data_IF_865669220898
#
_entry.id   IF_865669220898
#
_cell.length_a   1.000
_cell.length_b   1.000
_cell.length_c   1.000
_cell.angle_alpha   90.00
_cell.angle_beta   90.00
_cell.angle_gamma   90.00
#
_symmetry.space_group_name_H-M   'P 1'
#
loop_
_entity.id
_entity.type
_entity.pdbx_description
1 polymer ?
#
# COMPACT_ATOMS: atom_id res chain seq x y z
N UNK A 1 14.89 -23.72 -11.13
CA UNK A 1 16.06 -23.01 -10.04
C UNK A 1 15.43 -22.00 -9.05
N UNK A 2 15.21 -21.83 -8.01
CA UNK A 2 15.31 -20.62 -6.79
C UNK A 2 16.26 -20.21 -6.32
N UNK A 3 16.00 -18.57 -6.50
CA UNK A 3 17.13 -17.72 -5.86
C UNK A 3 16.58 -16.97 -4.45
N UNK A 4 16.87 -16.97 -3.40
CA UNK A 4 16.08 -16.49 -1.82
C UNK A 4 16.86 -14.95 -1.69
N UNK A 5 16.07 -14.06 -1.71
CA UNK A 5 16.95 -12.43 -1.52
C UNK A 5 16.34 -12.19 -0.45
N UNK A 6 17.25 -10.84 0.35
CA UNK A 6 16.60 -9.98 1.20
C UNK A 6 15.05 -9.45 0.64
N UNK A 7 14.31 -8.88 1.88
CA UNK A 7 13.22 -7.66 1.49
C UNK A 7 13.89 -6.52 0.87
N UNK A 8 15.09 -6.17 1.47
CA UNK A 8 16.09 -4.70 0.66
C UNK A 8 16.26 -5.29 -0.33
N UNK A 9 16.13 -6.04 -1.46
CA UNK A 9 16.56 -6.14 -2.79
C UNK A 9 15.92 -5.32 -4.08
N UNK A 10 16.46 -4.48 -4.06
CA UNK A 10 16.31 -3.84 -5.44
C UNK A 10 15.57 -4.86 -6.59
N UNK A 11 14.16 -4.98 -6.91
CA UNK A 11 13.66 -6.37 -7.81
C UNK A 11 14.14 -5.80 -9.16
N UNK A 12 13.79 -4.38 -9.45
CA UNK A 12 13.99 -3.89 -10.98
C UNK A 12 15.84 -3.91 -11.35
N UNK A 13 16.15 -3.78 -10.35
CA UNK A 13 17.76 -4.04 -10.57
C UNK A 13 17.98 -5.43 -10.72
N UNK A 14 17.99 -6.57 -9.88
CA UNK A 14 17.82 -7.75 -9.98
C UNK A 14 17.54 -8.41 -11.23
N UNK A 15 16.35 -7.92 -11.91
CA UNK A 15 15.78 -8.94 -12.83
C UNK A 15 16.47 -8.63 -14.46
N UNK A 16 16.90 -6.63 -14.38
CA UNK A 16 17.57 -6.12 -15.27
C UNK A 16 19.52 -7.74 -15.35
N UNK A 17 19.58 -8.17 -14.56
CA UNK A 17 20.94 -9.12 -14.85
C UNK A 17 20.18 -10.21 -14.38
N UNK A 18 19.29 -10.88 -14.10
CA UNK A 18 18.49 -12.55 -14.18
C UNK A 18 17.77 -12.72 -15.77
N UNK A 19 17.53 -11.84 -16.02
CA UNK A 19 16.60 -11.72 -17.20
C UNK A 19 15.00 -11.58 -16.93
N UNK A 20 14.27 -12.31 -18.24
CA UNK A 20 13.01 -11.88 -18.11
C UNK A 20 12.19 -13.31 -17.77
N UNK A 21 13.21 -14.13 -17.80
CA UNK A 21 12.74 -15.62 -17.97
C UNK A 21 12.40 -16.04 -16.03
N UNK A 22 12.09 -15.38 -15.27
CA UNK A 22 12.23 -15.66 -13.67
C UNK A 22 10.72 -14.73 -13.04
N UNK A 23 9.93 -15.85 -12.72
CA UNK A 23 8.83 -15.11 -12.03
C UNK A 23 9.31 -15.25 -10.04
N UNK A 24 8.53 -13.78 -10.15
CA UNK A 24 9.44 -13.23 -8.65
C UNK A 24 7.87 -13.02 -7.88
N UNK A 25 8.20 -13.86 -6.66
CA UNK A 25 7.48 -13.93 -5.57
C UNK A 25 7.85 -12.62 -4.82
N UNK A 26 7.19 -12.21 -3.94
CA UNK A 26 7.39 -11.05 -3.22
C UNK A 26 5.98 -11.98 -1.81
N UNK A 27 6.88 -12.37 -0.71
CA UNK A 27 6.06 -12.88 0.47
C UNK A 27 5.85 -12.09 1.31
N UNK A 28 5.06 -11.65 1.82
CA UNK A 28 4.97 -10.68 3.19
C UNK A 28 4.32 -11.44 4.53
N UNK A 29 4.28 -11.45 5.37
CA UNK A 29 3.54 -11.91 6.55
C UNK A 29 3.07 -10.70 7.47
N UNK A 30 1.84 -10.46 7.47
CA UNK A 30 0.94 -9.93 8.46
C UNK A 30 1.52 -8.14 7.58
N UNK A 31 1.92 -8.35 6.86
CA UNK A 31 1.73 -6.97 5.90
C UNK A 31 3.37 -6.69 6.02
N UNK A 32 4.57 -7.15 6.36
CA UNK A 32 5.65 -7.28 6.40
C UNK A 32 6.18 -7.87 5.59
N UNK A 33 7.16 -7.29 4.54
CA UNK A 33 8.20 -8.58 3.57
C UNK A 33 9.08 -9.18 4.38
N UNK A 34 9.04 -10.48 3.96
CA UNK A 34 10.02 -11.34 4.92
C UNK A 34 11.33 -11.78 3.52
N UNK A 35 10.44 -12.22 1.90
CA UNK A 35 11.09 -12.94 1.14
C UNK A 35 10.74 -12.17 0.04
N UNK A 36 12.23 -12.18 -1.19
CA UNK A 36 12.00 -12.04 -2.47
C UNK A 36 12.57 -13.35 -2.71
N UNK A 37 11.48 -13.99 -3.80
CA UNK A 37 12.09 -15.43 -4.32
C UNK A 37 12.14 -14.97 -6.31
N UNK A 38 13.06 -15.28 -6.85
CA UNK A 38 12.75 -15.73 -8.11
C UNK A 38 13.00 -16.99 -8.59
N UNK A 39 12.23 -17.38 -9.20
CA UNK A 39 12.19 -18.77 -10.10
C UNK A 39 12.20 -18.98 -11.44
N UNK A 40 12.85 -19.33 -11.96
CA UNK A 40 13.03 -20.24 -13.21
C UNK A 40 10.99 -20.17 -13.80
N UNK A 41 10.95 -19.06 -14.93
CA UNK A 41 9.24 -19.35 -15.10
C UNK A 41 9.09 -18.15 -16.27
N UNK A 42 7.97 -17.60 -16.09
CA UNK A 42 7.84 -16.67 -17.61
C UNK A 42 7.26 -15.25 -17.64
N UNK A 43 8.05 -14.01 -16.26
CA UNK A 43 8.59 -13.36 -15.57
C UNK A 43 6.95 -12.56 -15.03
N UNK A 44 6.89 -13.69 -14.45
CA UNK A 44 5.29 -13.38 -13.51
C UNK A 44 5.92 -12.80 -12.05
N UNK A 45 4.89 -11.62 -12.08
CA UNK A 45 4.98 -11.05 -10.85
C UNK A 45 4.32 -11.83 -9.68
N UNK A 46 4.64 -12.26 -8.60
CA UNK A 46 3.73 -12.85 -7.48
C UNK A 46 3.51 -11.87 -6.23
N UNK A 47 2.70 -10.70 -5.71
CA UNK A 47 2.66 -10.37 -4.87
C UNK A 47 1.60 -11.65 -3.81
N UNK A 48 2.28 -11.89 -2.44
CA UNK A 48 1.75 -12.43 -1.52
C UNK A 48 1.85 -12.26 -0.16
N UNK A 49 0.67 -11.99 0.39
CA UNK A 49 0.59 -11.33 1.87
C UNK A 49 -0.02 -12.70 2.61
N UNK A 50 0.32 -13.10 4.04
CA UNK A 50 -0.50 -14.08 4.79
C UNK A 50 -1.00 -13.39 5.65
N UNK A 51 -1.76 -13.40 6.16
CA UNK A 51 -2.61 -13.12 7.54
C UNK A 51 -3.14 -14.09 8.13
N UNK A 52 -2.48 -14.62 8.80
CA UNK A 52 -3.07 -15.97 9.50
C UNK A 52 -3.24 -17.30 8.93
N UNK A 53 -4.73 -17.57 8.74
CA UNK A 53 -5.16 -18.54 7.70
C UNK A 53 -5.43 -17.63 6.25
N UNK A 54 -5.54 -16.33 6.13
CA UNK A 54 -5.92 -15.58 4.91
C UNK A 54 -4.54 -15.69 4.10
N UNK A 55 -4.61 -15.58 2.65
CA UNK A 55 -3.88 -15.06 2.03
C UNK A 55 -4.05 -14.37 0.66
N UNK A 56 -3.68 -12.93 0.79
CA UNK A 56 -3.94 -11.95 -0.31
C UNK A 56 -3.29 -12.36 -1.11
N UNK A 57 -3.63 -12.41 -2.68
CA UNK A 57 -2.54 -12.72 -3.88
C UNK A 57 -2.90 -11.71 -4.70
N UNK A 58 -1.98 -11.16 -5.53
CA UNK A 58 -1.94 -10.46 -6.70
C UNK A 58 -1.08 -10.61 -7.68
N UNK A 59 -1.61 -11.32 -8.83
CA UNK A 59 -0.60 -11.58 -9.54
C UNK A 59 -0.48 -10.76 -11.26
N UNK A 60 0.52 -10.32 -11.84
CA UNK A 60 0.56 -9.66 -12.94
C UNK A 60 2.10 -9.80 -13.91
N UNK A 61 2.00 -9.28 -14.77
CA UNK A 61 3.67 -8.72 -16.03
C UNK A 61 3.82 -7.65 -15.66
N UNK A 62 5.23 -7.19 -15.89
CA UNK A 62 6.03 -5.86 -15.71
C UNK A 62 5.15 -4.93 -16.68
N UNK A 63 4.95 -5.58 -18.07
CA UNK A 63 4.20 -5.33 -19.15
C UNK A 63 2.36 -4.71 -18.56
N UNK A 64 1.59 -5.63 -17.97
CA UNK A 64 0.51 -5.15 -17.34
C UNK A 64 0.80 -3.85 -16.81
N UNK A 65 1.73 -3.67 -15.75
CA UNK A 65 1.66 -2.65 -15.16
C UNK A 65 2.30 -1.39 -16.18
N UNK A 66 2.78 -1.35 -16.67
CA UNK A 66 3.52 -0.47 -17.46
C UNK A 66 2.45 0.17 -18.34
N UNK A 67 1.52 -0.85 -18.95
CA UNK A 67 0.14 -0.32 -19.93
C UNK A 67 -1.07 0.28 -19.38
N UNK A 68 -1.44 -0.33 -17.70
CA UNK A 68 -2.06 0.04 -16.80
C UNK A 68 -2.28 1.54 -16.95
N UNK A 69 -4.08 2.01 -17.13
CA UNK A 69 -3.98 3.54 -16.85
C UNK A 69 -4.67 3.75 -15.18
N UNK A 70 -3.98 4.70 -15.21
CA UNK A 70 -4.29 5.40 -13.57
C UNK A 70 -5.01 6.84 -13.76
N UNK A 71 -5.60 6.98 -12.92
CA UNK A 71 -6.18 8.38 -12.88
C UNK A 71 -6.00 8.67 -11.27
N UNK A 72 -5.54 10.19 -11.11
CA UNK A 72 -5.15 10.75 -9.84
C UNK A 72 -6.34 11.33 -9.52
N UNK A 73 -6.99 11.36 -8.47
CA UNK A 73 -8.56 11.63 -8.17
C UNK A 73 -8.44 13.23 -7.69
N UNK A 74 -9.11 14.43 -8.13
CA UNK A 74 -9.42 15.39 -7.61
C UNK A 74 -9.43 15.68 -6.45
N UNK A 75 -10.41 14.86 -5.72
CA UNK A 75 -10.97 14.84 -4.14
C UNK A 75 -10.84 13.57 -3.56
N UNK A 76 -10.60 13.82 -2.43
CA UNK A 76 -10.70 12.19 -1.73
C UNK A 76 -11.76 11.93 -1.41
N UNK A 77 -12.49 10.82 -1.80
CA UNK A 77 -13.72 10.33 -1.86
C UNK A 77 -14.23 9.19 -0.55
N UNK A 78 -15.01 8.70 -0.32
CA UNK A 78 -15.71 8.15 0.67
C UNK A 78 -14.97 6.89 1.52
N UNK A 79 -13.65 6.11 0.74
CA UNK A 79 -12.61 5.43 1.37
C UNK A 79 -11.81 5.48 0.46
N UNK A 80 -10.50 5.41 1.94
CA UNK A 80 -9.07 5.05 1.28
C UNK A 80 -8.57 3.46 1.33
N UNK A 81 -7.93 3.62 0.17
CA UNK A 81 -7.08 2.38 0.09
C UNK A 81 -5.46 2.45 0.13
N UNK A 82 -5.04 1.17 0.51
CA UNK A 82 -3.57 0.79 0.79
C UNK A 82 -3.22 -0.36 0.43
N UNK A 83 -2.98 -0.58 -0.73
CA UNK A 83 -2.34 -2.13 -0.89
C UNK A 83 -1.82 -2.33 0.77
N UNK A 84 -1.60 -3.53 0.35
CA UNK A 84 -0.41 -4.63 1.40
C UNK A 84 0.83 -4.78 0.55
N UNK A 85 2.45 -4.50 1.51
CA UNK A 85 3.37 -4.35 1.79
C UNK A 85 3.80 -5.33 0.11
N UNK A 86 3.34 -6.49 0.02
CA UNK A 86 3.53 -7.46 -0.90
C UNK A 86 3.48 -6.84 -2.08
N UNK A 87 2.53 -6.11 -2.56
CA UNK A 87 2.11 -5.38 -3.67
C UNK A 87 3.09 -3.86 -4.24
N UNK A 88 3.00 -3.65 -2.80
CA UNK A 88 4.16 -2.09 -2.73
C UNK A 88 5.16 -2.28 -3.32
N UNK A 89 5.77 -3.47 -2.66
CA UNK A 89 7.11 -3.51 -3.22
C UNK A 89 7.36 -4.55 -4.21
N UNK A 90 6.11 -4.97 -5.17
CA UNK A 90 5.96 -5.37 -6.67
C UNK A 90 6.13 -4.76 -7.77
N UNK A 91 5.70 -3.32 -7.50
CA UNK A 91 5.80 -2.12 -7.80
C UNK A 91 4.25 -1.77 -8.51
N UNK A 92 3.36 -2.53 -8.07
CA UNK A 92 2.57 -2.59 -9.24
C UNK A 92 1.35 -1.42 -8.44
N UNK A 93 1.57 -0.50 -9.24
CA UNK A 93 1.39 1.30 -8.82
C UNK A 93 0.02 1.66 -9.63
N UNK A 94 0.30 1.51 -10.14
CA UNK A 94 -1.36 1.66 -11.95
C UNK A 94 -2.07 0.25 -11.76
N UNK A 95 -1.70 -0.49 -12.15
CA UNK A 95 -2.13 -1.90 -12.41
C UNK A 95 -3.47 -2.19 -10.91
N UNK A 96 -2.91 -2.41 -9.56
CA UNK A 96 -3.71 -1.99 -8.74
C UNK A 96 -5.03 -1.41 -8.16
N UNK A 97 -4.85 0.61 -9.38
CA UNK A 97 -5.74 1.22 -9.36
C UNK A 97 -6.63 0.93 -10.48
N UNK A 98 -6.19 0.41 -11.26
CA UNK A 98 -7.54 -0.09 -12.67
C UNK A 98 -7.75 -1.26 -12.49
N UNK A 99 -7.14 -2.17 -11.98
CA UNK A 99 -8.30 -3.67 -11.07
C UNK A 99 -9.11 -3.19 -10.75
N UNK A 100 -8.76 -2.63 -9.26
CA UNK A 100 -10.14 -2.08 -8.34
C UNK A 100 -10.67 -0.76 -8.78
N UNK A 101 -11.11 -0.31 -10.03
CA UNK A 101 -11.15 1.23 -10.32
C UNK A 101 -11.07 2.37 -9.25
N UNK A 102 -9.80 2.16 -8.73
CA UNK A 102 -9.43 3.13 -7.48
C UNK A 102 -8.93 4.39 -8.41
N UNK A 103 -8.92 5.55 -8.03
CA UNK A 103 -8.44 6.52 -8.51
C UNK A 103 -7.23 7.54 -7.07
N UNK A 104 -5.99 7.48 -7.93
CA UNK A 104 -4.76 7.62 -6.93
C UNK A 104 -4.98 8.80 -6.01
N UNK A 105 -4.60 8.76 -4.65
CA UNK A 105 -4.24 10.37 -4.15
C UNK A 105 -3.27 11.22 -4.65
N UNK A 106 -2.44 11.14 -5.11
CA UNK A 106 -1.17 11.70 -5.55
C UNK A 106 -0.19 10.74 -6.63
N UNK A 107 0.83 11.40 -7.18
CA UNK A 107 1.59 10.69 -7.94
C UNK A 107 2.59 9.80 -7.07
N UNK A 108 3.09 10.66 -5.62
CA UNK A 108 3.87 10.09 -5.06
C UNK A 108 3.66 9.43 -3.84
N UNK A 109 2.37 9.08 -3.64
CA UNK A 109 2.07 7.80 -2.62
C UNK A 109 1.23 6.94 -3.23
N UNK A 110 1.05 5.78 -2.28
CA UNK A 110 0.24 4.51 -2.41
C UNK A 110 -0.82 4.65 -2.08
N UNK A 111 -1.75 5.33 -1.98
CA UNK A 111 -2.91 5.84 -1.54
C UNK A 111 -3.84 6.30 -2.33
N UNK A 112 -4.82 5.32 -2.43
CA UNK A 112 -6.01 5.29 -3.38
C UNK A 112 -7.80 5.83 -2.97
N UNK A 113 -8.27 6.25 -3.95
CA UNK A 113 -9.49 6.54 -2.99
C UNK A 113 -10.92 6.28 -3.73
N UNK A 114 -12.07 5.57 -3.48
CA UNK A 114 -13.00 5.58 -4.53
C UNK A 114 -14.32 6.02 -3.38
N UNK A 115 -16.02 5.92 -4.08
CA UNK A 115 -17.16 6.14 -3.18
C UNK A 115 -17.56 4.76 -2.87
N UNK A 116 -17.20 3.54 -3.67
CA UNK A 116 -17.65 2.21 -3.59
C UNK A 116 -16.82 1.80 -2.54
N UNK A 117 -17.12 1.10 -1.37
CA UNK A 117 -16.14 -0.35 -0.44
C UNK A 117 -16.00 -1.58 -1.48
N UNK A 118 -14.56 -2.10 -1.56
CA UNK A 118 -14.17 -2.54 -2.20
C UNK A 118 -13.85 -4.18 -1.08
N UNK A 119 -14.55 -4.85 -0.77
CA UNK A 119 -14.38 -6.24 0.32
C UNK A 119 -13.07 -6.55 0.08
N UNK A 120 -12.72 -6.85 -1.04
CA UNK A 120 -12.03 -8.27 -1.68
C UNK A 120 -10.37 -7.08 -1.76
N UNK A 121 -10.58 -5.88 -1.87
CA UNK A 121 -9.13 -4.95 -2.00
C UNK A 121 -8.06 -6.28 -1.11
N UNK A 122 -6.83 -6.43 -1.89
CA UNK A 122 -5.80 -6.75 -1.33
C UNK A 122 -4.61 -5.88 -0.14
N UNK A 123 -5.47 -5.15 0.93
CA UNK A 123 -4.75 -3.90 1.87
C UNK A 123 -5.71 -3.86 2.72
N UNK A 124 -5.27 -2.47 2.78
CA UNK A 124 -6.37 -1.78 4.33
C UNK A 124 -7.32 -0.53 3.41
N UNK A 125 -8.36 -0.81 4.24
CA UNK A 125 -9.38 -0.01 3.46
C UNK A 125 -10.07 1.21 4.96
N UNK A 126 -10.35 2.54 4.80
CA UNK A 126 -10.49 3.16 5.82
C UNK A 126 -11.98 3.77 5.13
N UNK A 127 -12.77 3.82 5.56
CA UNK A 127 -14.35 4.80 5.76
C UNK A 127 -13.36 6.38 6.17
N UNK A 128 -13.79 7.23 5.07
CA UNK A 128 -13.54 9.06 5.51
C UNK A 128 -14.61 9.49 6.25
N UNK A 129 -14.09 9.74 7.71
CA UNK A 129 -14.56 10.56 8.56
C UNK A 129 -14.79 11.96 7.97
N UNK A 130 -13.67 12.71 7.78
CA UNK A 130 -13.52 13.90 7.13
C UNK A 130 -11.97 13.96 7.00
N UNK A 131 -12.17 15.15 5.77
CA UNK A 131 -10.74 15.26 4.93
C UNK A 131 -10.44 16.14 5.37
N UNK A 132 -9.66 16.92 5.26
CA UNK A 132 -8.88 18.62 5.45
C UNK A 132 -9.09 18.70 7.03
N UNK A 133 -7.93 18.94 7.71
CA UNK A 133 -8.09 19.04 9.30
C UNK A 133 -7.35 20.11 9.68
N UNK A 134 -7.88 21.46 8.94
CA UNK A 134 -6.91 22.88 9.00
C UNK A 134 -6.60 22.98 10.77
N UNK A 135 -7.63 23.17 11.34
CA UNK A 135 -6.94 23.09 12.74
C UNK A 135 -7.07 22.21 13.64
N UNK A 136 -6.11 21.18 13.83
CA UNK A 136 -6.26 19.78 14.31
C UNK A 136 -6.47 20.09 15.96
N UNK A 137 -5.72 21.06 16.71
CA UNK A 137 -6.36 21.06 18.08
C UNK A 137 -7.71 21.25 18.65
N UNK A 138 -8.42 21.86 17.69
CA UNK A 138 -10.21 21.69 17.31
C UNK A 138 -10.85 20.53 17.12
N UNK A 139 -10.43 20.51 15.88
CA UNK A 139 -11.21 19.71 15.38
C UNK A 139 -10.97 17.96 15.63
N UNK A 140 -9.49 17.48 16.31
CA UNK A 140 -9.36 16.28 16.73
C UNK A 140 -9.90 15.99 18.32
N UNK A 141 -10.18 14.66 18.30
CA UNK A 141 -10.81 14.68 19.80
C UNK A 141 -9.95 13.77 20.49
N UNK A 142 -9.51 14.62 21.33
CA UNK A 142 -8.57 14.15 22.06
C UNK A 142 -8.87 13.04 23.48
N UNK A 143 -10.05 13.24 23.54
CA UNK A 143 -10.66 11.35 24.04
C UNK A 143 -10.26 10.59 23.58
N UNK A 144 -10.80 10.14 21.56
CA UNK A 144 -10.41 9.02 21.23
C UNK A 144 -8.80 8.51 21.20
N UNK A 145 -8.81 7.22 21.12
CA UNK A 145 -7.38 7.01 20.39
C UNK A 145 -7.39 6.76 19.25
N UNK A 146 -5.90 7.27 18.61
CA UNK A 146 -5.38 7.46 17.35
C UNK A 146 -4.35 6.76 16.48
N UNK A 147 -4.40 5.77 15.81
CA UNK A 147 -3.42 5.52 15.26
C UNK A 147 -2.86 6.54 14.10
N UNK A 148 -1.65 6.75 14.00
CA UNK A 148 -1.31 7.58 12.74
C UNK A 148 -0.30 7.47 12.23
N UNK A 149 -0.47 6.93 10.62
CA UNK A 149 0.02 7.02 9.61
C UNK A 149 0.41 8.27 8.95
N UNK A 150 1.66 8.48 8.77
CA UNK A 150 2.65 9.27 8.30
C UNK A 150 2.74 9.12 7.12
N UNK A 151 2.40 9.49 5.54
CA UNK A 151 3.09 9.21 4.40
C UNK A 151 3.06 10.81 3.08
N UNK A 152 4.59 10.68 3.58
CA UNK A 152 5.38 12.09 2.38
C UNK A 152 4.80 13.36 3.40
N UNK A 153 4.96 12.86 4.77
CA UNK A 153 4.47 14.22 5.95
C UNK A 153 5.61 14.50 6.36
N UNK A 154 6.07 15.70 6.65
CA UNK A 154 6.79 16.37 7.32
C UNK A 154 7.44 15.94 8.93
N UNK A 155 6.52 15.36 9.63
CA UNK A 155 6.43 15.31 10.78
C UNK A 155 6.23 13.45 10.87
N UNK A 156 7.24 13.26 12.05
CA UNK A 156 6.80 11.65 12.56
C UNK A 156 5.16 11.45 12.97
N UNK A 157 4.88 9.94 13.21
CA UNK A 157 3.88 9.74 14.17
C UNK A 157 3.70 10.21 15.56
N UNK A 158 5.26 10.09 15.88
CA UNK A 158 5.19 10.26 17.57
C UNK A 158 4.68 11.76 17.76
N UNK A 159 5.94 13.05 16.38
CA UNK A 159 5.59 14.14 16.84
C UNK A 159 4.43 14.76 16.61
N UNK A 160 3.27 14.33 15.65
CA UNK A 160 2.02 14.71 15.57
C UNK A 160 1.51 14.09 16.77
N UNK A 161 1.41 13.25 17.30
CA UNK A 161 0.98 12.60 18.38
C UNK A 161 1.39 13.51 19.75
N UNK A 162 2.63 14.22 19.70
CA UNK A 162 3.10 14.79 21.01
C UNK A 162 2.64 15.93 20.65
N UNK A 163 2.58 16.63 19.43
CA UNK A 163 2.03 17.88 19.08
C UNK A 163 0.48 18.33 19.28
N UNK A 164 -0.11 17.28 19.05
CA UNK A 164 -2.17 17.45 19.40
C UNK A 164 -2.03 17.17 20.62
N UNK A 165 -1.54 15.95 21.42
CA UNK A 165 -1.37 15.58 22.88
C UNK A 165 -2.51 14.74 22.53
N UNK A 166 -2.55 13.47 21.69
CA UNK A 166 -3.27 12.40 20.97
C UNK A 166 -2.86 11.14 21.97
N UNK A 167 -4.03 10.41 22.45
CA UNK A 167 -3.79 9.22 22.60
C UNK A 167 -3.34 7.76 21.61
N UNK A 168 -2.65 6.74 22.01
CA UNK A 168 -2.71 5.99 21.02
C UNK A 168 -3.49 4.90 21.28
N UNK A 169 -4.04 4.06 19.76
CA UNK A 169 -4.72 3.22 19.96
C UNK A 169 -5.83 3.10 18.63
N UNK A 170 -6.60 2.58 18.71
CA UNK A 170 -7.00 1.74 17.06
C UNK A 170 -8.51 2.42 17.02
N UNK A 171 -8.94 3.19 17.78
CA UNK A 171 -10.94 3.70 17.55
C UNK A 171 -10.98 4.44 16.34
N UNK A 172 -9.59 5.02 15.82
CA UNK A 172 -9.90 6.03 14.63
C UNK A 172 -8.03 6.17 14.09
N UNK A 173 -8.38 6.01 12.81
CA UNK A 173 -6.73 6.28 12.08
C UNK A 173 -6.60 8.03 11.89
N UNK A 174 -5.50 8.47 11.92
CA UNK A 174 -5.61 10.10 11.06
C UNK A 174 -4.11 9.68 10.82
N UNK A 175 -4.46 9.86 8.70
CA UNK A 175 -3.40 9.66 7.75
C UNK A 175 -3.05 11.50 7.44
N UNK A 176 -2.08 11.61 7.21
CA UNK A 176 -1.18 12.69 7.67
C UNK A 176 0.05 12.55 6.07
#
# INVERSE_FOLDING_TARGET
>A
IMIKFSPMLDITAALRVLGRDWDTHIVAVNNEVKEVLFLTGTGVMHAVNIRGMQTDRFFFSPENEQQAQLTIAADIHQYIYEPNAAIIKAGAYRLVGERYELQKLDTNTHLYTSDSFISCFPGRVWEVIKTEIKEPKKQLDTKAKYSILSRNYPLSPDDIRKKYKLKDGDDRYLLA
#
